data_IF_209654231957
#
_entry.id   IF_209654231957
#
_cell.length_a   1.000
_cell.length_b   1.000
_cell.length_c   1.000
_cell.angle_alpha   90.00
_cell.angle_beta   90.00
_cell.angle_gamma   90.00
#
_symmetry.space_group_name_H-M   'P 1'
#
loop_
_entity.id
_entity.type
_entity.pdbx_description
1 polymer ?
#
# COMPACT_ATOMS: atom_id res chain seq x y z
N UNK A 1 -54.26 185.98 74.41
CA UNK A 1 -54.75 185.44 72.44
C UNK A 1 -53.90 185.61 71.45
N UNK A 2 -53.03 186.15 70.81
CA UNK A 2 -51.73 185.81 70.18
C UNK A 2 -50.88 185.16 70.58
N UNK A 3 -50.69 186.01 72.13
CA UNK A 3 -49.09 184.53 71.85
C UNK A 3 -49.38 183.14 73.00
N UNK A 4 -50.07 182.65 72.74
CA UNK A 4 -50.66 181.20 72.70
C UNK A 4 -50.96 180.57 71.24
N UNK A 5 -50.88 181.33 70.47
CA UNK A 5 -51.25 181.08 68.95
C UNK A 5 -49.47 180.85 68.07
N UNK A 6 -48.82 181.84 68.53
CA UNK A 6 -47.23 181.61 68.10
C UNK A 6 -46.50 180.74 68.51
N UNK A 7 -46.44 180.59 70.18
CA UNK A 7 -46.37 178.98 71.06
C UNK A 7 -46.69 177.41 70.03
N UNK A 8 -48.21 177.98 70.04
CA UNK A 8 -48.75 176.74 69.49
C UNK A 8 -47.88 176.07 67.73
N UNK A 9 -47.62 177.34 66.51
CA UNK A 9 -47.23 177.22 65.38
C UNK A 9 -45.70 176.91 65.74
N UNK A 10 -44.96 177.42 67.17
CA UNK A 10 -43.21 176.99 67.17
C UNK A 10 -43.88 175.04 67.43
N UNK A 11 -44.11 174.63 68.29
CA UNK A 11 -44.01 173.32 68.26
C UNK A 11 -44.68 172.93 67.57
N UNK A 12 -45.58 173.28 66.53
CA UNK A 12 -45.91 172.51 65.86
C UNK A 12 -45.11 172.55 64.21
N UNK A 13 -43.97 173.48 64.86
CA UNK A 13 -43.00 173.74 63.68
C UNK A 13 -41.75 172.88 63.57
N UNK A 14 -41.78 172.33 65.31
CA UNK A 14 -40.62 171.15 66.37
C UNK A 14 -41.43 169.90 65.84
N UNK A 15 -42.80 169.55 65.83
CA UNK A 15 -43.58 168.32 65.94
C UNK A 15 -42.83 167.87 64.71
N UNK A 16 -43.50 168.85 63.25
CA UNK A 16 -42.96 168.80 62.00
C UNK A 16 -41.51 168.46 61.57
N UNK A 17 -40.47 168.92 62.18
CA UNK A 17 -39.24 169.32 62.34
C UNK A 17 -38.26 167.59 62.55
N UNK A 18 -39.28 166.96 63.80
CA UNK A 18 -38.93 165.97 64.44
C UNK A 18 -39.16 164.56 63.70
N UNK A 19 -40.72 164.60 63.49
CA UNK A 19 -41.37 163.80 61.90
C UNK A 19 -40.39 163.89 60.95
N UNK A 20 -40.49 164.90 60.49
CA UNK A 20 -39.29 165.03 59.12
C UNK A 20 -37.93 164.29 59.30
N UNK A 21 -37.63 164.33 60.53
CA UNK A 21 -35.87 163.64 60.74
C UNK A 21 -36.51 162.45 61.32
N UNK A 22 -37.42 161.86 62.26
CA UNK A 22 -37.79 160.50 61.79
C UNK A 22 -37.83 159.97 60.93
N UNK A 23 -38.88 160.25 59.64
CA UNK A 23 -38.94 159.65 58.50
C UNK A 23 -37.63 159.89 57.78
N UNK A 24 -36.66 160.66 57.92
CA UNK A 24 -35.75 160.64 57.21
C UNK A 24 -34.84 159.26 57.34
N UNK A 25 -34.82 159.25 58.87
CA UNK A 25 -33.76 158.31 59.32
C UNK A 25 -34.11 157.12 59.39
N UNK A 26 -35.80 156.77 59.25
CA UNK A 26 -36.58 155.40 59.06
C UNK A 26 -36.30 155.20 57.18
N UNK A 27 -36.41 156.11 56.68
CA UNK A 27 -35.68 156.46 54.85
C UNK A 27 -34.27 155.67 54.61
N UNK A 28 -33.57 155.88 55.63
CA UNK A 28 -32.21 155.87 55.55
C UNK A 28 -31.93 154.45 55.77
N UNK A 29 -32.98 153.99 57.48
CA UNK A 29 -32.67 153.07 57.50
C UNK A 29 -32.98 151.42 56.82
N UNK A 30 -34.08 151.47 56.17
CA UNK A 30 -34.98 150.74 55.49
C UNK A 30 -33.80 150.93 53.56
N UNK A 31 -33.32 151.92 53.63
CA UNK A 31 -32.33 152.21 52.44
C UNK A 31 -31.09 150.66 52.76
N UNK A 32 -30.61 151.17 54.14
CA UNK A 32 -29.54 150.54 54.33
C UNK A 32 -29.46 148.89 54.50
N UNK A 33 -31.26 148.45 54.97
CA UNK A 33 -31.27 147.34 54.63
C UNK A 33 -31.55 146.88 53.76
N UNK A 34 -32.15 147.78 52.35
CA UNK A 34 -32.56 147.51 51.00
C UNK A 34 -31.16 147.10 50.53
N UNK A 35 -29.79 148.17 50.57
CA UNK A 35 -28.64 147.97 50.53
C UNK A 35 -27.48 146.40 50.55
N UNK A 36 -27.89 146.17 52.03
CA UNK A 36 -27.72 145.09 52.83
C UNK A 36 -28.11 143.69 51.79
N UNK A 37 -29.36 143.86 52.59
CA UNK A 37 -30.01 142.79 51.80
C UNK A 37 -30.04 142.47 49.87
N UNK A 38 -30.29 143.75 49.00
CA UNK A 38 -29.58 143.61 47.96
C UNK A 38 -28.09 142.59 47.38
N UNK A 39 -27.27 142.94 48.47
CA UNK A 39 -25.46 142.75 48.38
C UNK A 39 -25.54 141.27 49.05
N UNK A 40 -26.64 140.52 49.78
CA UNK A 40 -26.53 139.15 50.49
C UNK A 40 -27.41 138.44 49.13
N UNK A 41 -28.36 139.52 48.64
CA UNK A 41 -29.12 138.25 47.36
C UNK A 41 -28.24 138.21 45.71
N UNK A 42 -27.44 139.11 45.96
CA UNK A 42 -26.45 138.76 44.79
C UNK A 42 -25.18 137.99 45.12
N UNK A 43 -24.79 137.76 46.26
CA UNK A 43 -24.04 136.97 46.76
C UNK A 43 -24.38 135.47 46.51
N UNK A 44 -25.74 135.25 47.45
CA UNK A 44 -26.80 133.96 46.77
C UNK A 44 -26.86 133.44 45.81
N UNK A 45 -27.04 134.36 44.44
CA UNK A 45 -26.90 134.02 43.43
C UNK A 45 -25.99 133.79 42.56
N UNK A 46 -24.89 134.75 42.92
CA UNK A 46 -23.55 134.15 43.07
C UNK A 46 -23.01 132.83 43.57
N UNK A 47 -22.95 132.90 44.99
CA UNK A 47 -22.98 131.25 45.40
C UNK A 47 -23.84 129.87 44.73
N UNK A 48 -25.14 130.39 44.01
CA UNK A 48 -25.51 129.29 43.52
C UNK A 48 -25.24 129.32 42.25
N UNK A 49 -25.01 130.10 41.45
CA UNK A 49 -24.56 129.95 39.79
C UNK A 49 -22.99 128.97 39.82
N UNK A 50 -22.32 129.56 41.35
CA UNK A 50 -20.83 128.57 40.91
C UNK A 50 -20.95 127.24 41.05
N UNK A 51 -21.94 126.66 42.23
CA UNK A 51 -22.66 125.31 42.65
C UNK A 51 -22.98 124.66 41.56
N UNK A 52 -24.04 125.42 40.90
CA UNK A 52 -24.68 124.91 39.44
C UNK A 52 -23.27 124.84 38.39
N UNK A 53 -22.38 125.41 38.39
CA UNK A 53 -21.18 125.20 37.82
C UNK A 53 -20.60 124.00 37.81
N UNK A 54 -20.31 124.03 39.57
CA UNK A 54 -19.59 122.86 39.79
C UNK A 54 -20.41 121.69 39.65
N UNK A 55 -21.87 121.27 39.47
CA UNK A 55 -22.69 120.13 39.55
C UNK A 55 -22.50 119.52 37.59
N UNK A 56 -22.53 120.75 37.25
CA UNK A 56 -21.93 120.84 35.41
C UNK A 56 -20.70 120.01 35.20
N UNK A 57 -19.97 120.87 36.18
CA UNK A 57 -18.39 120.23 35.78
C UNK A 57 -18.21 118.52 36.66
N UNK A 58 -18.66 118.57 37.24
CA UNK A 58 -18.84 116.85 38.10
C UNK A 58 -19.34 116.02 37.43
N UNK A 59 -20.64 116.41 36.41
CA UNK A 59 -21.33 115.67 35.66
C UNK A 59 -20.83 115.53 34.75
N UNK A 60 -20.07 116.19 34.15
CA UNK A 60 -18.93 116.63 32.41
C UNK A 60 -17.53 115.55 33.39
N UNK A 61 -17.20 115.78 34.57
CA UNK A 61 -16.12 114.82 34.63
C UNK A 61 -16.62 112.87 34.68
N UNK A 62 -17.60 112.71 35.60
CA UNK A 62 -18.75 111.52 35.28
C UNK A 62 -18.39 110.79 34.15
N UNK A 63 -19.29 111.55 32.98
CA UNK A 63 -19.19 111.27 31.74
C UNK A 63 -18.46 110.91 30.95
N UNK A 64 -16.90 111.38 31.15
CA UNK A 64 -15.68 110.74 30.76
C UNK A 64 -15.13 109.44 31.38
N UNK A 65 -15.22 109.59 32.52
CA UNK A 65 -15.26 108.47 33.25
C UNK A 65 -15.43 107.29 33.23
N UNK A 66 -17.20 107.12 32.87
CA UNK A 66 -18.14 106.36 32.11
C UNK A 66 -18.08 106.09 30.96
N UNK A 67 -16.98 106.76 29.35
CA UNK A 67 -16.38 106.47 28.46
C UNK A 67 -15.16 105.57 28.60
N UNK A 68 -14.30 106.05 29.67
CA UNK A 68 -13.14 105.59 29.93
C UNK A 68 -12.92 103.93 30.64
N UNK A 69 -14.51 103.70 31.53
CA UNK A 69 -14.97 102.47 31.54
C UNK A 69 -15.49 101.58 30.67
N UNK A 70 -15.98 102.19 29.76
CA UNK A 70 -16.92 101.36 28.77
C UNK A 70 -15.20 101.18 27.58
N UNK A 71 -14.18 101.78 27.46
CA UNK A 71 -13.36 102.16 26.23
C UNK A 71 -12.43 100.79 27.24
N UNK A 72 -12.32 100.64 29.14
CA UNK A 72 -11.41 99.23 29.23
C UNK A 72 -11.90 97.91 29.34
N UNK A 73 -13.47 98.45 29.66
CA UNK A 73 -14.44 96.89 29.09
C UNK A 73 -14.13 96.61 27.77
N UNK A 74 -14.56 97.00 27.02
CA UNK A 74 -14.18 96.71 25.38
C UNK A 74 -13.18 96.42 25.07
N UNK A 75 -11.96 96.60 25.36
CA UNK A 75 -10.63 96.55 25.82
C UNK A 75 -10.41 94.90 25.98
N UNK A 76 -10.72 94.82 27.30
CA UNK A 76 -10.95 93.49 28.12
C UNK A 76 -11.63 92.47 27.56
N UNK A 77 -12.53 92.70 26.97
CA UNK A 77 -12.99 91.80 25.96
C UNK A 77 -12.83 91.69 24.89
N UNK A 78 -12.02 92.14 24.09
CA UNK A 78 -11.41 92.01 23.07
C UNK A 78 -9.87 90.95 23.03
N UNK A 79 -9.32 91.80 24.20
CA UNK A 79 -8.06 90.97 24.87
C UNK A 79 -8.54 89.43 25.36
N UNK A 80 -9.60 89.27 25.92
CA UNK A 80 -10.21 87.94 26.37
C UNK A 80 -10.58 87.33 25.18
N UNK A 81 -11.09 87.62 24.11
CA UNK A 81 -11.44 86.98 22.80
C UNK A 81 -10.09 87.11 21.95
N UNK A 82 -9.28 87.52 22.04
CA UNK A 82 -8.16 87.00 21.23
C UNK A 82 -7.20 85.87 21.97
N UNK A 83 -7.12 86.11 22.77
CA UNK A 83 -6.65 84.97 23.87
C UNK A 83 -7.05 83.61 23.61
N UNK A 84 -8.58 83.45 23.69
CA UNK A 84 -9.51 82.67 23.82
C UNK A 84 -9.55 81.71 22.32
N UNK A 85 -9.44 82.77 20.89
CA UNK A 85 -8.87 82.32 19.48
C UNK A 85 -7.44 81.89 19.28
N UNK A 86 -6.62 82.53 19.83
CA UNK A 86 -5.31 81.90 20.20
C UNK A 86 -5.10 80.63 20.50
N UNK A 87 -5.65 80.21 22.03
CA UNK A 87 -5.74 79.35 22.42
C UNK A 87 -6.50 77.80 22.26
N UNK A 88 -7.46 78.31 20.89
CA UNK A 88 -8.33 77.49 20.13
C UNK A 88 -7.39 76.80 18.73
N UNK A 89 -6.62 78.24 18.25
CA UNK A 89 -5.86 78.02 17.02
C UNK A 89 -4.62 76.89 17.62
N UNK A 90 -3.84 77.29 18.77
CA UNK A 90 -2.50 76.39 19.24
C UNK A 90 -3.48 75.24 19.21
N UNK A 91 -4.62 74.73 19.94
CA UNK A 91 -5.10 73.37 20.26
C UNK A 91 -5.18 73.20 19.17
N UNK A 92 -5.77 73.18 18.21
CA UNK A 92 -6.37 72.51 16.84
C UNK A 92 -4.78 72.61 16.09
N UNK A 93 -3.76 73.11 15.87
CA UNK A 93 -2.87 72.96 15.19
C UNK A 93 -2.00 71.87 16.04
N UNK A 94 -1.87 71.71 17.33
CA UNK A 94 -1.53 70.93 18.58
C UNK A 94 -1.75 69.20 18.21
N UNK A 95 -3.64 69.70 18.12
CA UNK A 95 -3.86 68.14 17.78
C UNK A 95 -3.97 67.86 16.52
N UNK A 96 -3.68 68.35 15.31
CA UNK A 96 -3.10 68.41 13.81
C UNK A 96 -1.83 68.02 13.57
N UNK A 97 -0.97 67.92 14.43
CA UNK A 97 0.62 67.28 14.66
C UNK A 97 0.22 65.98 15.20
N UNK A 98 -0.10 65.94 16.71
CA UNK A 98 -0.46 64.89 17.06
C UNK A 98 -1.23 63.82 15.93
N UNK A 99 -2.07 64.00 15.38
CA UNK A 99 -2.66 63.24 14.48
C UNK A 99 -2.12 62.98 12.80
N UNK A 100 -1.10 63.67 12.58
CA UNK A 100 -0.48 63.69 11.64
C UNK A 100 0.98 62.40 12.13
N UNK A 101 1.18 62.65 13.15
CA UNK A 101 2.50 61.76 13.66
C UNK A 101 1.72 60.65 13.94
N UNK A 102 0.82 60.30 14.53
CA UNK A 102 -0.35 59.13 14.51
C UNK A 102 -0.57 58.08 13.27
N UNK A 103 -0.60 58.98 12.52
CA UNK A 103 -1.02 58.29 10.87
C UNK A 103 0.35 57.98 10.55
N UNK A 104 1.16 58.66 10.47
CA UNK A 104 2.32 58.13 10.18
C UNK A 104 2.85 56.82 10.75
N UNK A 105 2.72 56.47 12.24
CA UNK A 105 3.33 55.72 13.18
C UNK A 105 2.49 54.34 12.59
N UNK A 106 1.10 54.88 12.49
CA UNK A 106 -0.01 53.46 11.70
C UNK A 106 0.61 52.78 10.53
N UNK A 107 0.53 53.62 9.56
CA UNK A 107 1.75 53.69 8.48
C UNK A 107 2.61 52.71 8.16
N UNK A 108 3.68 53.36 8.83
CA UNK A 108 5.13 52.58 9.37
C UNK A 108 4.61 50.91 10.17
N UNK A 109 3.83 50.88 11.18
CA UNK A 109 3.50 49.49 11.59
C UNK A 109 2.81 48.77 10.30
N UNK A 110 1.94 49.17 9.51
CA UNK A 110 0.73 48.57 8.73
C UNK A 110 2.29 48.22 7.54
N UNK A 111 3.33 48.88 7.34
CA UNK A 111 4.45 48.63 6.49
C UNK A 111 4.99 47.35 6.55
N UNK A 112 5.62 47.35 8.07
CA UNK A 112 6.23 46.25 9.06
C UNK A 112 5.62 44.96 8.85
N UNK A 113 3.85 45.17 9.58
CA UNK A 113 3.52 44.12 9.27
C UNK A 113 3.22 43.53 7.97
N UNK A 114 2.98 44.10 7.18
CA UNK A 114 2.70 43.56 5.78
C UNK A 114 4.53 42.85 5.31
N UNK A 115 5.39 43.40 5.66
CA UNK A 115 6.57 42.99 5.47
C UNK A 115 6.94 41.48 6.14
N UNK A 116 6.43 41.65 7.34
CA UNK A 116 6.69 40.24 8.31
C UNK A 116 6.02 39.36 7.95
N UNK A 117 4.44 39.45 7.36
CA UNK A 117 3.77 38.74 6.35
C UNK A 117 4.38 37.80 5.25
N UNK A 118 4.92 38.49 4.75
CA UNK A 118 5.31 38.17 3.19
C UNK A 118 6.24 37.01 3.92
N UNK A 119 7.44 37.65 4.26
CA UNK A 119 8.89 37.15 4.77
C UNK A 119 8.38 35.84 5.84
N UNK A 120 7.48 35.74 6.17
CA UNK A 120 6.47 34.58 6.77
C UNK A 120 6.31 33.67 5.84
N UNK A 121 5.40 33.97 4.72
CA UNK A 121 4.88 33.47 3.80
C UNK A 121 6.45 32.68 2.83
N UNK A 122 7.58 33.30 2.93
CA UNK A 122 8.58 33.15 1.73
C UNK A 122 9.25 31.91 2.45
N UNK A 123 9.40 32.03 3.80
CA UNK A 123 10.06 30.58 4.94
C UNK A 123 9.11 29.94 4.56
N UNK A 124 7.82 29.71 4.80
CA UNK A 124 6.81 28.64 4.39
C UNK A 124 7.14 28.04 3.31
N UNK A 125 7.04 28.67 2.24
CA UNK A 125 7.19 28.30 0.61
C UNK A 125 8.90 27.40 0.75
N UNK A 126 9.66 28.20 1.11
CA UNK A 126 11.17 27.42 1.50
C UNK A 126 11.14 26.40 1.78
N UNK A 127 10.61 26.06 2.90
CA UNK A 127 10.42 24.69 3.58
C UNK A 127 9.74 23.86 3.38
N UNK A 128 8.62 24.12 1.99
CA UNK A 128 7.81 23.24 0.91
C UNK A 128 8.66 23.10 0.28
N UNK A 129 9.40 23.91 0.11
CA UNK A 129 10.29 23.55 -1.17
C UNK A 129 11.63 22.60 -1.11
N UNK A 130 11.83 22.67 0.03
CA UNK A 130 12.78 21.82 0.98
C UNK A 130 12.62 20.73 0.83
N UNK A 131 11.21 20.07 1.92
CA UNK A 131 10.31 18.72 1.83
C UNK A 131 10.44 18.50 0.75
N UNK A 132 9.59 19.09 -0.39
CA UNK A 132 9.43 18.68 -1.85
C UNK A 132 10.63 18.03 -2.59
N UNK A 133 11.92 18.65 -2.45
CA UNK A 133 13.28 18.23 -2.94
C UNK A 133 13.59 16.70 -1.97
N UNK A 134 13.38 16.83 -0.58
CA UNK A 134 14.25 15.78 -0.10
C UNK A 134 13.57 14.83 -0.55
N UNK A 135 11.93 14.64 -0.36
CA UNK A 135 11.31 13.65 -0.99
C UNK A 135 11.57 13.15 -2.55
N UNK A 136 11.89 13.92 -3.24
CA UNK A 136 11.94 13.77 -4.95
C UNK A 136 13.75 13.05 -4.67
N UNK A 137 14.76 13.97 -4.26
CA UNK A 137 15.30 13.07 -3.97
C UNK A 137 15.93 11.43 -3.23
N UNK A 138 14.80 11.51 -2.42
CA UNK A 138 14.78 9.81 -1.71
C UNK A 138 14.14 8.82 -2.50
N UNK A 139 12.98 9.94 -3.62
CA UNK A 139 12.50 8.47 -4.59
C UNK A 139 13.57 8.33 -5.38
N UNK A 140 14.31 9.34 -6.17
CA UNK A 140 15.73 9.11 -7.28
C UNK A 140 16.65 8.14 -6.36
N UNK A 141 16.83 8.10 -5.12
CA UNK A 141 17.75 7.15 -4.34
C UNK A 141 16.55 5.57 -4.52
N UNK A 142 15.85 5.72 -4.24
CA UNK A 142 14.85 4.20 -4.47
C UNK A 142 14.93 3.85 -5.77
N UNK A 143 14.80 4.39 -6.74
CA UNK A 143 14.78 4.05 -7.98
C UNK A 143 16.31 3.75 -8.51
N UNK A 144 17.02 4.40 -8.39
CA UNK A 144 18.44 3.82 -8.41
C UNK A 144 18.79 2.50 -8.02
N UNK A 145 18.26 2.58 -6.62
CA UNK A 145 18.86 1.47 -6.17
C UNK A 145 18.25 0.62 -6.25
N UNK A 146 16.87 -0.01 -6.68
CA UNK A 146 16.10 -0.86 -7.63
C UNK A 146 17.16 -1.13 -8.89
N UNK A 147 17.41 -0.07 -9.92
CA UNK A 147 18.02 -0.26 -10.83
C UNK A 147 19.15 -1.37 -11.00
N UNK A 148 19.99 -0.79 -10.21
CA UNK A 148 21.02 -1.16 -9.83
C UNK A 148 21.24 -2.63 -9.10
N UNK A 149 20.06 -3.04 -7.83
CA UNK A 149 19.97 -4.27 -7.76
C UNK A 149 19.18 -5.12 -9.01
N UNK A 150 18.71 -4.68 -9.99
CA UNK A 150 17.77 -5.09 -11.10
C UNK A 150 19.15 -6.32 -12.27
N UNK A 151 20.14 -4.40 -12.11
CA UNK A 151 21.66 -5.23 -13.15
C UNK A 151 22.33 -5.97 -12.48
N UNK A 152 22.58 -5.88 -10.78
CA UNK A 152 23.26 -7.18 -10.33
C UNK A 152 22.84 -8.50 -10.58
N UNK A 153 21.01 -8.25 -10.41
CA UNK A 153 20.94 -9.85 -10.69
C UNK A 153 20.74 -10.34 -11.89
N UNK A 154 20.81 -9.33 -12.67
CA UNK A 154 21.04 -9.94 -14.38
C UNK A 154 22.60 -10.27 -14.47
N UNK A 155 23.09 -9.44 -14.12
CA UNK A 155 24.92 -9.88 -14.31
C UNK A 155 25.02 -11.18 -13.52
N UNK A 156 24.49 -11.38 -12.89
CA UNK A 156 24.64 -12.91 -11.71
C UNK A 156 24.11 -13.94 -12.30
N UNK A 157 23.30 -13.60 -12.82
CA UNK A 157 22.37 -14.63 -13.96
C UNK A 157 23.46 -15.12 -15.40
N UNK A 158 23.78 -14.00 -16.10
CA UNK A 158 24.54 -14.38 -16.67
C UNK A 158 25.93 -15.03 -17.11
N UNK A 159 26.49 -14.86 -15.47
CA UNK A 159 27.99 -15.11 -14.83
C UNK A 159 27.71 -16.53 -14.80
N UNK A 160 26.62 -16.81 -13.97
CA UNK A 160 26.22 -18.11 -14.04
C UNK A 160 26.06 -19.21 -15.36
N UNK A 161 24.88 -18.65 -15.80
CA UNK A 161 25.35 -18.95 -17.46
C UNK A 161 26.15 -19.15 -18.11
N UNK A 162 27.11 -18.43 -17.93
CA UNK A 162 28.11 -18.17 -18.67
C UNK A 162 29.62 -19.57 -18.17
N UNK A 163 28.95 -20.12 -17.13
CA UNK A 163 29.94 -21.29 -16.78
C UNK A 163 29.04 -22.38 -16.24
N UNK A 164 27.99 -22.53 -16.18
CA UNK A 164 27.26 -23.77 -16.52
C UNK A 164 27.47 -24.61 -18.10
N UNK A 165 27.03 -23.16 -18.49
CA UNK A 165 26.99 -23.64 -20.25
C UNK A 165 27.64 -24.70 -20.99
N UNK A 166 29.15 -24.17 -20.66
CA UNK A 166 30.55 -25.15 -20.74
C UNK A 166 30.67 -26.09 -20.27
N UNK A 167 30.15 -26.32 -19.14
CA UNK A 167 30.23 -27.26 -18.38
C UNK A 167 28.92 -28.83 -18.43
N UNK A 168 27.94 -28.18 -19.05
CA UNK A 168 26.92 -28.72 -19.76
C UNK A 168 27.52 -29.33 -21.05
N UNK A 169 27.95 -28.92 -21.56
CA UNK A 169 28.46 -28.70 -23.11
C UNK A 169 29.72 -30.03 -22.81
N UNK A 170 30.50 -29.58 -22.33
CA UNK A 170 31.57 -30.84 -21.69
C UNK A 170 31.00 -32.24 -21.03
N UNK A 171 29.98 -32.45 -20.62
CA UNK A 171 29.26 -33.31 -19.70
C UNK A 171 28.63 -34.11 -21.12
N UNK A 172 27.77 -33.35 -22.05
CA UNK A 172 27.48 -34.16 -23.13
C UNK A 172 28.86 -35.07 -23.78
N UNK A 173 29.57 -34.31 -24.21
CA UNK A 173 30.77 -34.36 -24.87
C UNK A 173 31.36 -35.48 -24.33
N UNK A 174 31.75 -35.53 -22.87
CA UNK A 174 32.13 -37.07 -22.04
C UNK A 174 30.99 -37.63 -22.33
N UNK A 175 29.62 -37.79 -22.34
CA UNK A 175 29.03 -39.19 -22.58
C UNK A 175 29.16 -39.43 -24.09
N UNK A 176 29.05 -38.67 -24.62
CA UNK A 176 28.69 -39.49 -26.32
C UNK A 176 30.31 -39.77 -26.51
N UNK A 177 31.48 -39.52 -25.54
CA UNK A 177 32.73 -40.72 -26.10
C UNK A 177 32.22 -41.57 -25.09
N UNK A 178 32.52 -41.62 -23.84
CA UNK A 178 31.91 -42.84 -23.20
C UNK A 178 31.09 -43.97 -24.02
N UNK A 179 29.91 -43.64 -23.70
CA UNK A 179 29.08 -44.59 -24.96
C UNK A 179 29.73 -44.97 -26.23
N UNK A 180 30.66 -44.49 -27.06
CA UNK A 180 30.58 -45.00 -28.22
C UNK A 180 32.19 -46.03 -27.82
N UNK A 181 32.75 -45.26 -26.36
CA UNK A 181 33.71 -46.42 -25.84
C UNK A 181 33.38 -47.54 -25.33
N UNK A 182 32.22 -47.52 -24.84
CA UNK A 182 31.44 -48.36 -24.61
C UNK A 182 30.58 -49.69 -25.47
N UNK A 183 30.49 -48.73 -26.65
CA UNK A 183 29.90 -49.44 -27.70
C UNK A 183 31.17 -50.63 -28.51
N UNK A 184 32.42 -49.68 -28.57
CA UNK A 184 33.56 -50.29 -28.93
C UNK A 184 33.91 -51.33 -28.46
N UNK A 185 34.00 -51.44 -27.04
CA UNK A 185 34.46 -52.31 -25.84
C UNK A 185 33.49 -53.45 -25.96
N UNK A 186 32.72 -53.93 -26.16
CA UNK A 186 31.12 -54.57 -26.42
C UNK A 186 31.51 -54.91 -27.57
N UNK A 187 31.63 -54.47 -28.45
CA UNK A 187 31.83 -55.10 -29.95
C UNK A 187 33.63 -55.71 -30.05
N UNK A 188 34.27 -55.13 -29.78
CA UNK A 188 36.09 -55.88 -29.49
C UNK A 188 35.47 -57.33 -28.52
N UNK A 189 34.29 -56.79 -27.33
CA UNK A 189 34.61 -58.30 -26.48
C UNK A 189 34.10 -59.36 -27.26
N UNK A 190 33.03 -59.12 -27.51
CA UNK A 190 32.25 -59.85 -29.04
C UNK A 190 33.04 -60.40 -30.01
N UNK A 191 33.88 -59.73 -30.48
CA UNK A 191 34.79 -60.28 -31.65
C UNK A 191 36.01 -61.41 -30.92
N UNK A 192 36.42 -60.95 -30.01
CA UNK A 192 37.19 -62.53 -28.94
C UNK A 192 36.47 -63.19 -28.90
N UNK A 193 35.15 -63.13 -28.24
CA UNK A 193 34.36 -64.12 -27.82
C UNK A 193 34.14 -65.03 -29.17
N UNK A 194 33.80 -64.57 -30.02
CA UNK A 194 33.94 -65.47 -31.54
C UNK A 194 35.11 -65.61 -31.67
N UNK A 195 36.02 -64.98 -31.99
CA UNK A 195 37.46 -65.61 -32.09
C UNK A 195 37.94 -66.86 -31.11
N UNK A 196 37.85 -67.08 -30.20
CA UNK A 196 37.76 -67.81 -28.89
C UNK A 196 36.67 -68.98 -29.62
N UNK A 197 35.75 -68.98 -29.76
CA UNK A 197 35.13 -69.95 -30.21
C UNK A 197 35.28 -70.49 -31.52
N UNK A 198 35.58 -70.00 -32.86
CA UNK A 198 35.70 -70.69 -33.82
C UNK A 198 37.25 -71.54 -33.44
N UNK A 199 38.04 -70.82 -32.82
CA UNK A 199 39.38 -71.54 -31.79
C UNK A 199 39.18 -72.83 -31.48
N UNK A 200 38.62 -72.72 -30.11
CA UNK A 200 38.17 -73.77 -29.83
C UNK A 200 37.40 -75.20 -30.79
N UNK A 201 36.52 -74.42 -31.68
CA UNK A 201 35.60 -75.51 -32.44
C UNK A 201 37.20 -75.98 -33.55
N UNK A 202 37.70 -75.41 -34.13
CA UNK A 202 38.74 -75.51 -35.00
C UNK A 202 39.89 -76.91 -34.26
N UNK A 203 40.56 -76.36 -32.94
CA UNK A 203 40.57 -77.06 -32.31
C UNK A 203 39.96 -78.73 -31.84
N UNK A 204 38.69 -78.39 -31.21
CA UNK A 204 38.06 -79.59 -31.12
C UNK A 204 38.11 -80.35 -32.51
N UNK A 205 38.11 -79.90 -33.81
CA UNK A 205 37.92 -80.69 -35.14
C UNK A 205 39.68 -81.19 -35.30
N UNK A 206 40.23 -80.78 -34.56
CA UNK A 206 42.15 -81.25 -35.06
C UNK A 206 42.28 -82.38 -34.38
N UNK A 207 41.40 -82.19 -32.90
CA UNK A 207 42.04 -83.08 -31.80
C UNK A 207 40.87 -84.69 -32.79
N UNK A 208 39.63 -84.28 -33.10
CA UNK A 208 38.82 -85.54 -34.14
C UNK A 208 39.54 -86.02 -35.21
N UNK A 209 40.69 -84.87 -36.05
CA UNK A 209 41.02 -85.34 -36.66
C UNK A 209 42.74 -86.21 -36.79
N UNK A 210 42.79 -85.70 -35.51
CA UNK A 210 44.23 -86.94 -34.58
C UNK A 210 43.16 -88.30 -34.51
N UNK A 211 42.05 -88.45 -33.63
CA UNK A 211 41.44 -89.46 -33.53
C UNK A 211 41.31 -90.15 -35.00
N UNK A 212 40.61 -89.62 -35.68
CA UNK A 212 40.60 -90.50 -36.85
C UNK A 212 42.03 -90.96 -37.89
N UNK A 213 42.80 -90.22 -37.36
CA UNK A 213 44.13 -90.75 -37.76
C UNK A 213 44.46 -91.83 -37.25
N UNK A 214 44.30 -91.85 -36.02
CA UNK A 214 44.86 -93.25 -35.20
C UNK A 214 44.07 -94.34 -35.41
N UNK A 215 43.07 -94.01 -35.58
CA UNK A 215 41.54 -95.31 -36.40
C UNK A 215 42.55 -96.13 -37.58
N UNK A 216 42.65 -94.97 -38.76
CA UNK A 216 43.06 -94.79 -39.46
C UNK A 216 44.29 -95.81 -39.72
N UNK A 217 45.07 -95.22 -38.62
CA UNK A 217 46.73 -96.56 -38.76
C UNK A 217 46.35 -97.94 -38.21
N UNK A 218 45.49 -97.62 -37.02
CA UNK A 218 44.79 -99.19 -36.82
C UNK A 218 44.34 -99.88 -37.63
N UNK A 219 43.28 -99.62 -38.56
CA UNK A 219 42.80 -99.87 -39.73
C UNK A 219 43.69 -100.53 -40.81
N UNK A 220 44.97 -99.58 -40.92
CA UNK A 220 45.83 -100.02 -41.91
C UNK A 220 46.85 -101.37 -41.38
N UNK A 221 46.86 -101.17 -40.16
CA UNK A 221 47.61 -102.43 -38.91
C UNK A 221 46.63 -103.56 -39.79
N UNK A 222 45.65 -103.72 -39.20
CA UNK A 222 44.40 -104.91 -39.46
C UNK A 222 44.87 -105.13 -41.22
N UNK A 223 44.41 -104.01 -41.56
CA UNK A 223 43.93 -104.47 -43.32
C UNK A 223 45.51 -105.42 -43.83
N UNK A 224 46.81 -104.88 -43.04
CA UNK A 224 48.00 -105.55 -43.70
C UNK A 224 47.94 -106.90 -42.58
N UNK A 225 47.80 -106.97 -41.79
CA UNK A 225 47.34 -108.51 -40.96
C UNK A 225 46.28 -109.67 -42.16
N UNK A 226 45.44 -108.80 -42.31
CA UNK A 226 44.28 -109.58 -42.97
C UNK A 226 44.84 -110.00 -44.01
N UNK A 227 45.45 -109.04 -44.85
CA UNK A 227 46.23 -109.41 -46.23
C UNK A 227 47.39 -110.61 -46.09
N UNK A 228 48.06 -110.25 -44.95
CA UNK A 228 49.06 -111.57 -44.39
C UNK A 228 48.48 -112.79 -44.61
N UNK A 229 47.40 -112.31 -43.62
CA UNK A 229 46.63 -114.30 -43.08
C UNK A 229 46.09 -114.48 -44.44
N UNK A 230 45.72 -113.72 -45.16
CA UNK A 230 44.67 -113.80 -46.95
C UNK A 230 46.06 -114.91 -47.95
N UNK A 231 47.20 -113.89 -47.48
CA UNK A 231 48.33 -114.47 -48.44
C UNK A 231 48.57 -115.70 -47.76
N UNK A 232 48.64 -116.12 -46.46
CA UNK A 232 48.63 -117.77 -46.08
C UNK A 232 47.29 -118.23 -46.45
N UNK A 233 46.20 -118.09 -46.05
CA UNK A 233 45.22 -118.96 -46.70
C UNK A 233 45.10 -119.39 -48.23
N UNK A 234 45.90 -118.34 -49.06
CA UNK A 234 46.15 -118.74 -50.21
C UNK A 234 47.51 -119.61 -50.28
N UNK A 235 47.92 -119.81 -49.73
CA UNK A 235 48.78 -121.09 -49.56
C UNK A 235 48.75 -122.13 -49.21
N UNK A 236 47.20 -121.98 -48.32
CA UNK A 236 46.90 -123.46 -47.88
C UNK A 236 45.67 -123.77 -48.71
N UNK A 237 45.36 -122.99 -49.45
CA UNK A 237 44.53 -123.46 -50.88
C UNK A 237 45.15 -124.36 -52.01
N UNK A 238 45.98 -124.13 -51.99
CA UNK A 238 46.88 -124.79 -53.31
C UNK A 238 47.28 -126.37 -52.99
N UNK A 239 47.05 -127.09 -51.85
CA UNK A 239 46.97 -127.86 -51.95
C UNK A 239 45.35 -128.40 -51.36
N UNK A 240 44.29 -127.64 -51.13
CA UNK A 240 43.48 -128.25 -51.17
C UNK A 240 42.85 -127.96 -52.74
N UNK A 241 43.28 -127.20 -53.59
CA UNK A 241 42.83 -126.89 -54.93
C UNK A 241 43.48 -128.54 -55.46
N UNK A 242 44.41 -129.22 -55.52
CA UNK A 242 45.10 -130.69 -55.72
C UNK A 242 44.11 -131.65 -55.10
N UNK A 243 43.39 -131.55 -53.78
CA UNK A 243 42.28 -132.60 -53.71
C UNK A 243 41.21 -132.31 -54.45
N UNK A 244 40.71 -131.39 -54.17
CA UNK A 244 39.57 -131.06 -55.37
C UNK A 244 39.05 -130.95 -56.76
N UNK A 245 40.81 -131.17 -57.15
CA UNK A 245 41.40 -131.74 -58.97
C UNK A 245 40.39 -133.41 -58.65
N UNK A 246 41.01 -133.71 -57.83
CA UNK A 246 40.84 -135.39 -58.20
C UNK A 246 39.38 -135.85 -57.45
N UNK A 247 38.64 -135.47 -56.55
CA UNK A 247 37.32 -134.80 -55.95
C UNK A 247 36.49 -135.27 -57.29
N UNK A 248 36.91 -134.26 -58.24
CA UNK A 248 35.91 -133.43 -59.37
C UNK A 248 35.55 -134.53 -60.51
N UNK A 249 36.67 -135.88 -60.59
CA UNK A 249 36.78 -136.64 -61.53
C UNK A 249 35.58 -137.66 -60.66
N UNK A 250 35.25 -138.19 -59.26
CA UNK A 250 34.92 -139.29 -59.31
C UNK A 250 33.09 -138.90 -59.05
N UNK A 251 33.47 -136.83 -58.83
CA UNK A 251 31.47 -136.33 -58.54
C UNK A 251 30.75 -136.35 -59.84
N UNK A 252 31.56 -136.86 -61.12
CA UNK A 252 30.97 -136.91 -62.38
C UNK A 252 30.23 -138.32 -62.64
N UNK A 253 30.30 -138.98 -61.87
CA UNK A 253 29.69 -140.75 -62.04
C UNK A 253 28.51 -140.87 -61.23
N UNK A 254 28.42 -139.75 -60.68
CA UNK A 254 26.97 -139.95 -59.27
C UNK A 254 25.96 -138.88 -59.37
N UNK A 255 26.37 -137.71 -59.77
CA UNK A 255 25.57 -136.38 -59.87
C UNK A 255 24.99 -136.52 -61.08
N UNK A 256 24.52 -137.51 -61.41
CA UNK A 256 23.17 -137.60 -62.34
C UNK A 256 21.61 -138.31 -61.84
N UNK A 257 21.68 -138.70 -60.12
CA UNK A 257 20.67 -138.69 -59.79
C UNK A 257 20.06 -137.36 -58.63
N UNK A 258 20.11 -136.70 -58.48
CA UNK A 258 19.36 -135.55 -57.81
C UNK A 258 19.44 -134.50 -58.23
N UNK A 259 18.34 -134.71 -59.60
CA UNK A 259 17.47 -133.46 -59.67
C UNK A 259 16.40 -133.85 -58.90
N UNK A 260 16.13 -133.33 -57.85
CA UNK A 260 14.50 -133.15 -57.26
C UNK A 260 15.29 -132.76 -55.44
N UNK A 261 14.49 -131.48 -55.75
CA UNK A 261 14.44 -131.18 -54.09
C UNK A 261 16.24 -129.69 -54.36
N UNK A 262 15.87 -128.80 -54.18
CA UNK A 262 14.97 -127.75 -53.27
C UNK A 262 14.69 -126.01 -53.48
N UNK A 263 13.71 -126.14 -54.21
CA UNK A 263 13.41 -124.67 -54.48
C UNK A 263 12.82 -123.84 -53.15
N UNK A 264 13.26 -122.29 -53.57
CA UNK A 264 13.04 -121.42 -53.04
C UNK A 264 13.46 -120.87 -51.59
N UNK A 265 14.26 -119.42 -51.60
CA UNK A 265 13.31 -118.45 -50.89
C UNK A 265 14.07 -117.32 -50.82
N UNK A 266 13.00 -115.97 -50.94
CA UNK A 266 13.22 -114.49 -51.26
C UNK A 266 13.09 -114.64 -50.03
N UNK A 267 13.05 -113.13 -48.97
CA UNK A 267 12.69 -111.85 -48.30
C UNK A 267 13.43 -111.23 -48.00
N UNK A 268 13.46 -109.66 -47.31
CA UNK A 268 12.08 -108.69 -47.02
C UNK A 268 12.31 -107.99 -46.32
N UNK A 269 11.77 -106.72 -46.37
CA UNK A 269 11.94 -105.12 -45.56
C UNK A 269 12.07 -104.83 -44.10
N UNK A 270 12.59 -103.70 -44.07
CA UNK A 270 11.20 -102.62 -42.77
C UNK A 270 12.24 -101.46 -42.01
N UNK A 271 11.44 -100.16 -42.20
CA UNK A 271 11.22 -99.03 -40.82
C UNK A 271 12.21 -98.37 -40.71
N UNK A 272 11.50 -97.02 -40.15
CA UNK A 272 10.67 -96.63 -38.94
C UNK A 272 10.95 -94.75 -39.31
N UNK A 273 9.76 -94.31 -38.33
CA UNK A 273 9.63 -93.42 -37.86
C UNK A 273 9.24 -92.15 -37.09
N UNK A 274 8.99 -90.74 -36.50
CA UNK A 274 8.54 -90.14 -35.56
C UNK A 274 9.08 -89.34 -34.70
N UNK A 275 8.50 -87.84 -34.90
CA UNK A 275 8.27 -86.51 -33.92
C UNK A 275 7.37 -85.74 -34.32
N UNK A 276 6.05 -85.79 -33.70
CA UNK A 276 5.42 -85.00 -33.65
C UNK A 276 4.34 -84.73 -32.46
N UNK A 277 4.69 -84.33 -31.24
CA UNK A 277 3.77 -84.01 -29.86
C UNK A 277 4.56 -82.61 -28.98
N UNK A 278 5.47 -81.61 -29.57
CA UNK A 278 5.98 -80.90 -28.34
C UNK A 278 4.86 -79.85 -28.89
N UNK A 279 4.70 -78.91 -30.13
CA UNK A 279 4.80 -77.91 -30.71
C UNK A 279 3.38 -77.60 -30.44
N UNK A 280 2.25 -78.33 -30.20
CA UNK A 280 0.92 -78.50 -29.72
C UNK A 280 0.43 -77.74 -28.81
N UNK A 281 1.46 -78.00 -27.91
CA UNK A 281 0.93 -76.94 -25.91
C UNK A 281 1.59 -75.43 -26.24
N UNK A 282 2.78 -74.96 -26.47
CA UNK A 282 3.41 -73.86 -26.38
C UNK A 282 1.95 -72.72 -27.55
N UNK A 283 1.23 -73.32 -28.39
CA UNK A 283 0.63 -72.52 -29.26
C UNK A 283 -0.74 -72.21 -28.44
N UNK A 284 -0.80 -73.18 -27.27
CA UNK A 284 -1.84 -73.21 -26.55
C UNK A 284 -2.15 -71.80 -25.48
N UNK A 285 -1.01 -71.83 -24.82
CA UNK A 285 -0.75 -70.96 -23.22
C UNK A 285 -0.34 -69.77 -24.12
N UNK A 286 -0.15 -69.47 -25.70
CA UNK A 286 0.05 -67.99 -25.93
C UNK A 286 -1.09 -67.43 -26.40
N UNK A 287 -2.21 -68.22 -27.15
CA UNK A 287 -3.58 -68.08 -27.21
C UNK A 287 -4.27 -67.41 -26.31
N UNK A 288 -4.05 -67.98 -24.93
CA UNK A 288 -4.44 -67.49 -23.20
C UNK A 288 -3.82 -66.50 -23.12
N UNK A 289 -2.87 -66.18 -23.28
CA UNK A 289 -2.33 -64.58 -22.95
C UNK A 289 -2.65 -63.63 -23.93
N UNK A 290 -2.90 -63.83 -24.98
CA UNK A 290 -3.47 -62.56 -26.08
C UNK A 290 -4.43 -62.13 -25.68
N UNK A 291 -5.46 -63.27 -25.51
CA UNK A 291 -7.43 -63.33 -25.25
C UNK A 291 -6.82 -62.29 -23.95
N UNK A 292 -6.18 -62.53 -22.69
CA UNK A 292 -6.66 -62.08 -21.29
C UNK A 292 -6.13 -60.61 -21.68
N UNK A 293 -4.86 -59.97 -22.42
CA UNK A 293 -4.13 -58.79 -22.95
C UNK A 293 -5.13 -58.21 -23.35
N UNK A 294 -6.15 -58.60 -24.31
CA UNK A 294 -7.06 -58.00 -24.97
C UNK A 294 -8.61 -57.42 -24.37
N UNK A 295 -8.96 -58.41 -23.14
CA UNK A 295 -9.56 -57.87 -22.15
C UNK A 295 -8.89 -56.81 -21.48
N UNK A 296 -7.80 -56.46 -21.02
CA UNK A 296 -7.23 -55.44 -20.61
C UNK A 296 -7.56 -54.29 -21.37
N UNK A 297 -7.19 -54.47 -22.59
CA UNK A 297 -7.04 -53.28 -23.46
C UNK A 297 -8.26 -52.51 -23.83
N UNK A 298 -9.61 -53.51 -24.29
CA UNK A 298 -10.70 -52.96 -23.90
C UNK A 298 -11.58 -52.50 -22.87
N UNK A 299 -11.00 -52.61 -21.60
CA UNK A 299 -11.24 -51.95 -20.27
C UNK A 299 -10.84 -50.92 -20.14
N UNK A 300 -9.11 -50.67 -20.32
CA UNK A 300 -8.93 -49.22 -20.40
C UNK A 300 -9.55 -48.50 -21.48
N UNK A 301 -9.75 -49.06 -22.75
CA UNK A 301 -10.69 -48.26 -23.76
C UNK A 301 -11.90 -47.50 -23.37
N UNK A 302 -12.18 -48.48 -22.47
CA UNK A 302 -13.89 -47.67 -21.80
C UNK A 302 -13.32 -46.74 -20.75
N UNK A 303 -12.80 -47.09 -19.77
CA UNK A 303 -12.12 -45.93 -18.94
C UNK A 303 -12.08 -44.39 -19.39
N UNK A 304 -11.15 -44.46 -20.61
CA UNK A 304 -10.52 -43.68 -21.25
C UNK A 304 -11.61 -42.75 -22.02
N UNK A 305 -12.85 -43.69 -22.61
CA UNK A 305 -13.87 -43.26 -23.02
C UNK A 305 -14.70 -42.25 -22.36
N UNK A 306 -14.86 -43.13 -21.32
CA UNK A 306 -15.86 -42.37 -19.74
C UNK A 306 -15.24 -41.20 -19.33
N UNK A 307 -14.14 -41.24 -19.24
CA UNK A 307 -13.06 -40.29 -18.64
C UNK A 307 -12.95 -38.73 -19.44
N UNK A 308 -13.15 -39.51 -20.94
CA UNK A 308 -13.24 -37.63 -22.14
C UNK A 308 -14.50 -37.70 -22.29
N UNK A 309 -15.73 -38.19 -22.21
CA UNK A 309 -17.12 -38.08 -22.06
C UNK A 309 -17.53 -37.20 -20.90
N UNK A 310 -16.90 -37.63 -19.66
CA UNK A 310 -17.25 -36.94 -18.11
C UNK A 310 -16.82 -35.40 -17.80
N UNK A 311 -15.33 -35.20 -18.58
CA UNK A 311 -14.45 -34.47 -18.86
C UNK A 311 -15.00 -33.02 -18.59
N UNK A 312 -15.46 -32.91 -19.71
CA UNK A 312 -16.53 -31.19 -19.97
C UNK A 312 -17.19 -31.15 -19.19
N UNK A 313 -18.24 -32.45 -18.82
CA UNK A 313 -19.26 -31.71 -17.73
C UNK A 313 -18.80 -31.62 -16.28
N UNK A 314 -17.91 -32.41 -15.96
CA UNK A 314 -16.87 -31.88 -14.88
C UNK A 314 -16.65 -30.26 -14.48
N UNK A 315 -16.04 -30.10 -15.91
CA UNK A 315 -15.54 -29.03 -15.73
C UNK A 315 -16.53 -27.43 -15.77
N UNK A 316 -17.65 -28.06 -16.55
CA UNK A 316 -18.90 -27.08 -16.06
C UNK A 316 -19.55 -26.90 -15.02
N UNK A 317 -19.65 -28.18 -14.10
CA UNK A 317 -20.09 -28.23 -12.39
C UNK A 317 -19.10 -27.23 -11.62
N UNK A 318 -17.70 -27.43 -12.19
CA UNK A 318 -17.21 -26.86 -11.57
C UNK A 318 -16.78 -25.30 -11.60
N UNK A 319 -17.25 -25.06 -12.72
CA UNK A 319 -17.15 -23.57 -13.54
C UNK A 319 -18.51 -22.68 -13.01
N UNK A 320 -19.43 -24.13 -13.01
CA UNK A 320 -21.09 -23.31 -12.87
C UNK A 320 -20.75 -22.88 -10.75
N UNK A 321 -20.08 -23.88 -10.30
CA UNK A 321 -19.76 -23.43 -8.61
C UNK A 321 -19.14 -22.53 -8.86
N UNK A 322 -18.12 -22.03 -9.11
CA UNK A 322 -17.05 -20.91 -8.97
C UNK A 322 -17.93 -19.72 -9.66
N UNK A 323 -18.82 -19.85 -10.44
CA UNK A 323 -19.51 -18.64 -10.54
C UNK A 323 -20.64 -18.33 -9.82
N UNK A 324 -21.43 -19.51 -9.22
CA UNK A 324 -22.44 -19.04 -8.06
C UNK A 324 -21.86 -18.62 -7.00
N UNK A 325 -20.87 -19.41 -6.46
CA UNK A 325 -20.01 -18.51 -5.63
C UNK A 325 -19.14 -16.79 -5.96
N UNK A 326 -18.97 -16.54 -6.96
CA UNK A 326 -18.84 -15.56 -7.47
C UNK A 326 -19.50 -14.17 -7.27
N UNK A 327 -20.92 -14.39 -7.81
CA UNK A 327 -21.98 -13.76 -7.94
C UNK A 327 -22.68 -13.81 -6.84
N UNK A 328 -22.95 -14.22 -5.66
CA UNK A 328 -23.17 -14.41 -4.79
C UNK A 328 -21.98 -13.15 -3.67
N UNK A 329 -21.01 -13.46 -4.06
CA UNK A 329 -19.58 -12.58 -3.32
C UNK A 329 -20.26 -11.47 -3.67
N UNK A 330 -20.35 -10.90 -5.01
CA UNK A 330 -20.82 -9.65 -5.90
C UNK A 330 -22.26 -9.10 -5.51
N UNK A 331 -23.18 -9.83 -5.00
CA UNK A 331 -24.22 -9.36 -4.52
C UNK A 331 -24.39 -8.72 -2.84
N UNK A 332 -23.79 -9.74 -2.13
CA UNK A 332 -22.97 -9.32 -1.17
C UNK A 332 -21.94 -7.78 -1.01
N UNK A 333 -21.23 -7.77 -1.85
CA UNK A 333 -20.26 -6.60 -2.13
C UNK A 333 -21.53 -5.46 -2.71
N UNK A 334 -22.42 -5.54 -3.14
CA UNK A 334 -23.06 -4.49 -3.84
C UNK A 334 -24.16 -4.42 -2.39
N UNK A 335 -24.50 -5.19 -1.77
CA UNK A 335 -25.22 -4.59 -0.64
C UNK A 335 -24.70 -4.21 0.71
N UNK A 336 -23.23 -4.45 0.66
CA UNK A 336 -22.09 -3.29 1.19
C UNK A 336 -22.61 -2.00 0.98
N UNK A 337 -22.03 -1.69 0.07
CA UNK A 337 -22.01 -0.83 -1.00
C UNK A 337 -22.68 0.34 -0.52
N UNK A 338 -24.24 -0.25 -0.96
CA UNK A 338 -25.41 0.54 -0.93
C UNK A 338 -25.73 1.05 0.63
N UNK A 339 -25.30 -0.14 1.53
CA UNK A 339 -25.36 0.36 2.56
C UNK A 339 -24.82 1.63 3.10
N UNK A 340 -23.20 1.22 2.63
CA UNK A 340 -22.18 2.38 3.04
C UNK A 340 -22.69 3.83 1.99
N UNK A 341 -23.17 3.43 1.24
CA UNK A 341 -23.55 4.86 0.76
C UNK A 341 -24.55 5.65 1.44
N UNK A 342 -25.27 4.73 2.14
CA UNK A 342 -27.15 5.34 2.91
C UNK A 342 -26.33 5.58 3.80
N UNK A 343 -25.39 5.35 4.52
CA UNK A 343 -25.01 5.91 5.49
C UNK A 343 -24.43 7.11 5.71
N UNK A 344 -23.38 7.37 4.67
CA UNK A 344 -22.56 8.44 4.35
C UNK A 344 -23.14 9.18 3.89
N UNK A 345 -24.34 9.20 3.10
CA UNK A 345 -25.39 10.22 2.62
C UNK A 345 -25.87 10.98 3.73
N UNK A 346 -26.43 9.80 4.46
CA UNK A 346 -27.14 10.06 6.06
C UNK A 346 -26.35 11.13 7.28
N UNK A 347 -24.77 10.44 7.15
CA UNK A 347 -23.69 11.78 7.69
C UNK A 347 -24.10 12.78 7.09
N UNK A 348 -23.43 12.60 6.34
CA UNK A 348 -23.62 14.71 5.27
C UNK A 348 -24.38 14.90 5.71
N UNK A 349 -26.16 14.66 5.67
CA UNK A 349 -26.99 15.20 5.79
C UNK A 349 -26.85 15.83 7.02
N UNK A 350 -26.62 15.15 8.55
CA UNK A 350 -26.53 15.33 9.97
C UNK A 350 -25.62 16.42 9.82
N UNK A 351 -24.35 16.52 9.38
CA UNK A 351 -23.24 17.29 9.65
C UNK A 351 -23.59 18.78 9.16
N UNK A 352 -24.59 18.57 7.63
CA UNK A 352 -25.01 19.95 7.40
C UNK A 352 -26.24 20.35 8.04
N UNK A 353 -26.92 19.56 8.66
CA UNK A 353 -28.02 20.33 9.31
C UNK A 353 -27.65 20.96 10.80
N UNK A 354 -26.42 20.41 11.53
CA UNK A 354 -25.76 20.95 12.58
C UNK A 354 -24.97 21.97 12.64
N UNK A 355 -24.67 22.49 11.64
CA UNK A 355 -24.09 23.71 11.69
C UNK A 355 -22.95 23.84 12.61
N UNK A 356 -22.19 23.21 12.88
CA UNK A 356 -20.70 22.65 13.83
C UNK A 356 -19.61 23.32 13.82
N UNK A 357 -18.84 23.42 14.26
CA UNK A 357 -17.53 24.16 14.05
C UNK A 357 -16.55 23.04 13.60
N UNK A 358 -16.29 22.84 11.91
CA UNK A 358 -15.87 21.95 11.06
C UNK A 358 -14.09 21.97 11.46
N UNK A 359 -13.56 22.49 12.59
CA UNK A 359 -12.64 22.19 13.10
C UNK A 359 -11.87 21.46 14.23
N UNK A 360 -13.52 22.01 15.36
CA UNK A 360 -13.26 21.25 16.30
C UNK A 360 -14.15 19.66 15.63
N UNK A 361 -14.79 19.67 14.74
CA UNK A 361 -15.49 17.71 14.05
C UNK A 361 -14.29 17.21 13.16
N UNK A 362 -13.12 18.09 12.98
CA UNK A 362 -12.08 17.12 12.00
C UNK A 362 -11.27 16.61 13.35
N UNK A 363 -11.24 17.19 14.61
CA UNK A 363 -9.76 16.79 15.59
C UNK A 363 -11.21 15.64 15.99
N UNK A 364 -12.32 16.10 16.11
CA UNK A 364 -12.78 14.33 17.01
C UNK A 364 -13.03 13.14 16.38
N UNK A 365 -12.77 13.68 14.66
CA UNK A 365 -13.19 12.40 13.53
C UNK A 365 -11.63 11.56 13.50
N UNK A 366 -10.76 12.59 13.67
CA UNK A 366 -9.33 12.02 13.17
C UNK A 366 -8.73 11.34 14.88
N UNK A 367 -9.85 11.32 16.15
CA UNK A 367 -9.62 11.11 17.27
C UNK A 367 -9.70 9.62 17.29
N UNK A 368 -11.20 9.43 16.68
CA UNK A 368 -12.26 8.30 16.68
C UNK A 368 -11.73 7.47 15.59
N UNK A 369 -10.76 7.82 14.54
CA UNK A 369 -10.20 7.01 13.43
C UNK A 369 -8.99 6.20 13.98
N UNK A 370 -8.24 7.51 14.66
CA UNK A 370 -6.67 6.65 15.11
C UNK A 370 -7.32 5.60 16.30
N UNK A 371 -8.36 5.97 17.54
CA UNK A 371 -8.55 4.83 18.48
C UNK A 371 -9.36 3.63 17.15
N UNK A 372 -9.78 3.68 16.16
CA UNK A 372 -10.38 2.69 15.36
C UNK A 372 -9.43 1.88 15.17
N UNK A 373 -8.48 2.21 14.35
CA UNK A 373 -7.44 2.10 13.69
C UNK A 373 -6.70 0.97 14.82
N UNK A 374 -6.43 1.57 16.24
CA UNK A 374 -5.54 1.30 16.88
C UNK A 374 -6.47 -0.25 17.90
N UNK A 375 -7.59 0.15 18.21
CA UNK A 375 -8.41 -0.68 18.20
C UNK A 375 -8.48 -2.33 17.32
N UNK A 376 -8.48 -1.76 16.00
CA UNK A 376 -8.65 -2.83 15.09
C UNK A 376 -7.19 -3.62 14.84
N UNK A 377 -6.05 -2.76 15.12
CA UNK A 377 -4.45 -3.40 14.99
C UNK A 377 -4.57 -4.77 16.13
N UNK A 378 -5.14 -4.02 17.47
CA UNK A 378 -4.96 -4.96 18.45
C UNK A 378 -5.95 -6.22 18.46
N UNK A 379 -6.79 -6.07 17.75
CA UNK A 379 -8.07 -7.44 17.80
C UNK A 379 -7.00 -7.94 16.76
N UNK A 380 -6.47 -8.07 15.44
CA UNK A 380 -5.63 -8.20 14.42
C UNK A 380 -4.53 -9.09 15.21
N UNK A 381 -3.99 -8.57 15.76
CA UNK A 381 -2.72 -9.07 16.81
C UNK A 381 -3.22 -10.33 17.91
N UNK A 382 -4.51 -10.00 18.29
CA UNK A 382 -5.08 -10.89 18.78
C UNK A 382 -5.14 -12.01 17.82
N UNK A 383 -5.68 -11.89 16.84
CA UNK A 383 -6.18 -13.22 16.14
C UNK A 383 -4.97 -13.91 15.86
N UNK A 384 -3.75 -13.11 15.37
CA UNK A 384 -2.43 -13.64 14.91
C UNK A 384 -1.76 -14.49 16.17
N UNK A 385 -2.18 -14.09 17.53
CA UNK A 385 -1.44 -14.25 18.31
C UNK A 385 -2.53 -16.24 18.63
N UNK A 386 -3.37 -15.99 18.83
CA UNK A 386 -4.70 -17.03 19.00
C UNK A 386 -4.15 -18.29 17.84
N UNK A 387 -3.65 -17.84 16.35
CA UNK A 387 -3.87 -18.13 15.64
C UNK A 387 -2.60 -18.94 15.40
N UNK A 388 -1.05 -18.45 16.10
CA UNK A 388 -0.06 -18.96 16.61
C UNK A 388 0.56 -19.75 17.67
N UNK A 389 -1.05 -19.79 18.45
CA UNK A 389 -1.06 -20.55 19.94
C UNK A 389 -1.95 -21.63 19.40
N UNK A 390 -2.55 -21.87 18.55
CA UNK A 390 -3.50 -23.26 18.03
C UNK A 390 -2.34 -23.81 17.32
N UNK A 391 -1.53 -23.18 16.39
CA UNK A 391 -0.86 -24.18 15.50
C UNK A 391 0.71 -24.55 16.34
N UNK A 392 1.15 -24.01 17.40
CA UNK A 392 2.07 -24.60 18.71
C UNK A 392 1.46 -25.91 19.44
N UNK A 393 0.38 -25.56 19.90
CA UNK A 393 -0.42 -26.67 20.46
C UNK A 393 -0.68 -28.11 19.30
N UNK A 394 -0.93 -27.48 18.05
CA UNK A 394 -1.20 -28.95 17.16
C UNK A 394 0.34 -29.11 16.92
N UNK A 395 1.55 -28.89 16.71
CA UNK A 395 2.96 -28.91 16.42
C UNK A 395 3.47 -29.63 18.16
N UNK A 396 2.84 -29.59 19.25
CA UNK A 396 3.14 -30.18 20.24
C UNK A 396 2.28 -31.46 20.36
N UNK A 397 0.69 -31.90 19.62
CA UNK A 397 0.47 -32.56 20.08
C UNK A 397 0.75 -33.93 18.90
N UNK A 398 1.32 -33.27 18.09
CA UNK A 398 1.78 -34.24 16.74
C UNK A 398 3.53 -34.78 17.18
N UNK A 399 3.96 -33.87 18.42
CA UNK A 399 5.36 -34.34 18.59
C UNK A 399 4.89 -35.17 19.74
N UNK A 400 3.99 -35.01 20.86
CA UNK A 400 3.84 -36.01 21.68
C UNK A 400 2.91 -37.01 20.92
N UNK A 401 2.42 -37.36 20.37
CA UNK A 401 2.28 -38.69 19.57
C UNK A 401 3.15 -38.97 19.05
N UNK A 402 4.19 -38.61 17.84
CA UNK A 402 5.17 -39.26 17.38
C UNK A 402 6.06 -39.96 18.70
N UNK A 403 6.10 -39.36 19.92
CA UNK A 403 7.17 -40.14 20.86
C UNK A 403 6.61 -41.21 21.51
N UNK A 404 5.64 -40.91 21.74
CA UNK A 404 4.40 -42.08 22.01
C UNK A 404 4.73 -43.40 21.61
N UNK A 405 4.30 -43.30 19.94
CA UNK A 405 4.80 -44.09 19.13
C UNK A 405 6.22 -44.95 19.41
N UNK A 406 6.93 -44.00 19.44
CA UNK A 406 8.24 -44.35 19.84
C UNK A 406 8.86 -45.17 20.71
N UNK A 407 7.78 -45.22 21.82
CA UNK A 407 8.06 -45.48 22.97
C UNK A 407 6.92 -46.93 23.36
N UNK A 408 6.31 -47.31 22.29
CA UNK A 408 5.19 -48.56 22.58
C UNK A 408 4.32 -48.36 23.09
N UNK A 409 3.79 -47.04 23.31
CA UNK A 409 2.59 -46.81 24.40
C UNK A 409 1.11 -46.22 23.24
N UNK A 410 0.87 -47.58 23.86
CA UNK A 410 -0.81 -47.37 23.21
C UNK A 410 -1.06 -45.83 22.82
N UNK A 411 -1.63 -45.31 21.42
CA UNK A 411 -2.30 -43.67 21.12
C UNK A 411 -3.56 -43.80 22.29
N UNK A 412 -3.54 -43.76 23.04
CA UNK A 412 -4.77 -43.38 23.97
C UNK A 412 -5.16 -42.22 23.83
N UNK A 413 -6.42 -42.20 23.43
CA UNK A 413 -7.21 -40.97 22.34
C UNK A 413 -6.96 -39.51 23.04
N UNK A 414 -5.87 -38.42 23.00
CA UNK A 414 -5.96 -37.74 23.42
C UNK A 414 -6.83 -37.03 22.40
N UNK A 415 -8.30 -36.97 22.48
CA UNK A 415 -9.05 -36.29 22.14
C UNK A 415 -9.50 -34.38 22.32
N UNK A 416 -8.17 -33.87 22.00
CA UNK A 416 -8.34 -32.73 21.88
C UNK A 416 -9.36 -32.19 20.62
N UNK A 417 -10.46 -32.28 20.79
CA UNK A 417 -11.15 -31.69 19.61
C UNK A 417 -10.36 -30.41 19.17
N UNK A 418 -9.91 -29.98 17.72
CA UNK A 418 -9.41 -28.53 17.34
C UNK A 418 -10.25 -27.78 17.44
N UNK A 419 -9.57 -27.09 18.26
CA UNK A 419 -10.27 -25.13 18.21
C UNK A 419 -10.51 -25.17 16.74
N UNK A 420 -11.74 -25.16 16.59
CA UNK A 420 -11.95 -24.43 15.05
C UNK A 420 -12.73 -23.62 15.47
N UNK A 421 -12.17 -22.30 14.99
CA UNK A 421 -12.33 -20.74 15.07
C UNK A 421 -13.66 -20.91 14.17
N UNK A 422 -14.78 -21.71 14.41
CA UNK A 422 -16.21 -21.48 14.07
C UNK A 422 -16.61 -19.74 14.15
N UNK A 423 -16.31 -18.77 13.30
CA UNK A 423 -16.68 -17.80 12.94
C UNK A 423 -17.89 -17.54 11.88
N UNK A 424 -18.60 -18.43 11.80
CA UNK A 424 -19.65 -18.07 10.78
C UNK A 424 -20.67 -17.45 11.45
N UNK A 425 -20.56 -16.28 11.26
CA UNK A 425 -21.05 -14.75 11.69
C UNK A 425 -22.97 -15.79 11.61
N UNK A 426 -23.56 -15.53 12.71
CA UNK A 426 -24.92 -15.80 12.90
C UNK A 426 -25.73 -14.21 12.26
N UNK A 427 -25.84 -14.43 11.41
CA UNK A 427 -27.23 -13.53 10.59
C UNK A 427 -28.08 -13.41 11.52
N UNK A 428 -28.10 -12.26 12.44
CA UNK A 428 -29.41 -12.48 13.35
C UNK A 428 -30.30 -11.21 12.53
N UNK A 429 -30.80 -11.44 11.46
CA UNK A 429 -31.68 -10.78 11.04
C UNK A 429 -32.75 -11.55 10.06
N UNK A 430 -33.91 -11.86 10.39
CA UNK A 430 -34.67 -12.03 9.57
C UNK A 430 -36.10 -12.68 10.80
N UNK A 431 -36.91 -11.89 10.94
CA UNK A 431 -38.46 -12.20 11.74
C UNK A 431 -38.98 -11.05 11.89
N UNK A 432 -39.42 -10.01 11.19
CA UNK A 432 -40.67 -8.94 11.06
C UNK A 432 -41.38 -9.44 10.16
N UNK A 433 -41.81 -10.36 10.22
CA UNK A 433 -43.23 -10.52 9.09
C UNK A 433 -44.20 -9.85 9.11
N UNK A 434 -44.22 -8.75 8.55
CA UNK A 434 -45.61 -7.89 8.52
C UNK A 434 -46.34 -8.49 7.38
N UNK A 435 -47.39 -9.10 7.41
CA UNK A 435 -47.93 -9.72 6.55
C UNK A 435 -49.07 -8.19 5.74
N UNK A 436 -48.97 -8.37 4.81
CA UNK A 436 -50.03 -7.10 3.97
C UNK A 436 -50.54 -8.50 3.14
N UNK A 437 -51.59 -8.67 2.92
CA UNK A 437 -52.16 -9.37 1.80
C UNK A 437 -52.75 -8.33 1.07
N UNK A 438 -52.90 -8.86 -0.35
CA UNK A 438 -53.86 -8.32 -1.55
C UNK A 438 -54.82 -7.63 -1.61
N UNK A 439 -54.53 -6.10 -2.16
CA UNK A 439 -55.47 -5.63 -2.91
C UNK A 439 -54.94 -4.75 -3.57
#
# INVERSE_FOLDING_TARGET
MLEEYIVRLREELDREREERNYFQLERDKIHTFWEITDRQLEELKAEQKNLDKDIEEDERRHQVEIKVYKQKMKHLLCEHQNTISELKADGLVSTEKVQKEQEKLETELQKDLRAIMVDMQELDNEDLVKELQLKYDEELTKTRDNLEKKVMETKAKYEEKMILLPQELDNMRKNEISEREDNWNSHITGLIEDHNKTFRDAKEQVSVMQQDLEVSKSLKKQIEQTKVKQKQKERDLIPVLQDNKHLTELLLKVQRQIAEKEKKMKCCAMKRDTSEKFITKEMNDLKCNYEALGQRFSKLQLERDELYNTFSQNIEKVEHKASVKSMMLEKKLRALTDSLEKTQAQLHSVLSASNMDQTALSVVTNRIEENLDSSYNSIKNLENKKAQISKARKDLLLTYEAKQRTLGVPVEEVCAKPFESSLTGKSLGQHLDLGFTLK
#
